data_IF_518128215248
#
_entry.id   IF_518128215248
#
_cell.length_a   1.000
_cell.length_b   1.000
_cell.length_c   1.000
_cell.angle_alpha   90.00
_cell.angle_beta   90.00
_cell.angle_gamma   90.00
#
_symmetry.space_group_name_H-M   'P 1'
#
loop_
_entity.id
_entity.type
_entity.pdbx_description
1 polymer ?
#
# COMPACT_ATOMS: atom_id res chain seq x y z
N UNK A 1 -5.37 -34.08 2.80
CA UNK A 1 -6.18 -33.53 3.83
C UNK A 1 -4.66 -32.05 4.54
N UNK A 2 -3.21 -32.69 4.39
CA UNK A 2 -2.27 -31.76 4.48
C UNK A 2 -2.25 -30.72 3.43
N UNK A 3 -1.81 -30.94 2.04
CA UNK A 3 -2.46 -30.18 1.35
C UNK A 3 -3.11 -29.04 1.10
N UNK A 4 -4.06 -29.58 1.34
CA UNK A 4 -5.52 -29.07 1.62
C UNK A 4 -5.49 -27.43 2.73
N UNK A 5 -5.15 -28.10 4.09
CA UNK A 5 -4.76 -27.39 4.77
C UNK A 5 -3.44 -26.24 5.19
N UNK A 6 -2.56 -26.27 4.29
CA UNK A 6 -1.51 -25.63 3.81
C UNK A 6 -2.20 -24.30 2.51
N UNK A 7 -2.69 -24.91 2.08
CA UNK A 7 -3.20 -24.38 0.69
C UNK A 7 -4.30 -22.88 1.69
N UNK A 8 -4.77 -23.63 2.75
CA UNK A 8 -6.07 -22.43 3.29
C UNK A 8 -5.53 -21.42 4.31
N UNK A 9 -3.99 -21.92 4.51
CA UNK A 9 -3.19 -20.82 5.60
C UNK A 9 -2.99 -20.34 4.79
N UNK A 10 -2.04 -20.81 3.60
CA UNK A 10 -1.35 -19.33 2.49
C UNK A 10 -2.23 -18.44 2.16
N UNK A 11 -3.85 -18.98 1.98
CA UNK A 11 -4.51 -18.09 1.36
C UNK A 11 -5.27 -17.00 2.18
N UNK A 12 -5.20 -17.62 3.45
CA UNK A 12 -5.64 -16.56 5.19
C UNK A 12 -4.52 -15.80 4.95
N UNK A 13 -2.81 -16.03 4.87
CA UNK A 13 -2.12 -15.15 5.22
C UNK A 13 -1.90 -14.21 4.44
N UNK A 14 -2.47 -14.42 2.83
CA UNK A 14 -2.39 -13.83 1.97
C UNK A 14 -3.95 -12.33 1.97
N UNK A 15 -5.06 -12.80 1.86
CA UNK A 15 -5.84 -11.99 2.37
C UNK A 15 -5.72 -10.88 3.70
N UNK A 16 -5.70 -11.68 4.59
CA UNK A 16 -4.97 -10.78 6.28
C UNK A 16 -3.85 -9.58 5.64
N UNK A 17 -2.80 -10.34 5.09
CA UNK A 17 -2.08 -8.99 5.08
C UNK A 17 -2.49 -8.29 4.05
N UNK A 18 -3.03 -8.60 3.25
CA UNK A 18 -3.50 -7.21 1.90
C UNK A 18 -4.30 -6.59 2.44
N UNK A 19 -5.60 -6.89 3.33
CA UNK A 19 -6.48 -6.20 3.59
C UNK A 19 -5.75 -5.48 4.92
N UNK A 20 -4.77 -5.76 5.41
CA UNK A 20 -4.27 -4.46 6.60
C UNK A 20 -3.54 -3.62 5.67
N UNK A 21 -3.28 -4.08 4.47
CA UNK A 21 -2.29 -2.78 4.01
C UNK A 21 -3.07 -1.99 3.40
N UNK A 22 -4.06 -2.71 2.78
CA UNK A 22 -5.68 -1.64 2.09
C UNK A 22 -6.62 -0.83 3.10
N UNK A 23 -6.53 -1.25 4.47
CA UNK A 23 -7.10 -0.57 5.28
C UNK A 23 -6.29 0.56 5.53
N UNK A 24 -4.92 0.37 5.63
CA UNK A 24 -3.87 1.44 6.12
C UNK A 24 -3.66 2.72 5.03
N UNK A 25 -3.87 2.20 3.71
CA UNK A 25 -3.50 2.77 2.59
C UNK A 25 -4.54 3.51 2.71
N UNK A 26 -5.92 2.89 2.72
CA UNK A 26 -7.44 4.04 2.68
C UNK A 26 -7.16 4.60 3.59
N UNK A 27 -7.36 4.50 4.55
CA UNK A 27 -6.91 4.99 5.91
C UNK A 27 -5.97 6.86 5.71
N UNK A 28 -5.02 6.36 5.35
CA UNK A 28 -4.01 7.77 5.06
C UNK A 28 -4.68 8.83 4.24
N UNK A 29 -5.16 7.89 2.88
CA UNK A 29 -5.72 8.73 1.84
C UNK A 29 -7.03 9.20 1.83
N UNK A 30 -7.65 9.04 2.76
CA UNK A 30 -9.17 9.71 3.03
C UNK A 30 -9.28 10.40 4.32
N UNK A 31 -8.10 10.30 5.01
CA UNK A 31 -8.02 10.63 6.65
C UNK A 31 -6.69 11.36 7.16
N UNK A 32 -6.06 10.42 7.38
CA UNK A 32 -4.44 11.05 7.48
C UNK A 32 -4.43 12.23 6.52
N UNK A 33 -4.09 12.01 5.32
CA UNK A 33 -3.69 12.97 4.23
C UNK A 33 -4.57 14.12 4.22
N UNK A 34 -5.75 13.95 4.15
CA UNK A 34 -6.49 15.50 4.01
C UNK A 34 -6.32 16.18 5.27
N UNK A 35 -6.47 15.48 6.41
CA UNK A 35 -6.66 16.36 7.76
C UNK A 35 -4.94 17.07 8.20
N UNK A 36 -4.23 16.11 7.46
CA UNK A 36 -2.95 17.17 7.32
C UNK A 36 -2.73 17.97 6.15
N UNK A 37 -3.77 17.98 5.46
CA UNK A 37 -3.45 18.91 4.51
C UNK A 37 -4.71 19.97 4.69
N UNK A 38 -5.50 19.81 5.48
CA UNK A 38 -6.11 21.07 6.40
C UNK A 38 -4.99 22.16 6.79
N UNK A 39 -4.07 21.65 7.69
CA UNK A 39 -2.93 22.38 8.67
C UNK A 39 -2.22 23.59 7.46
N UNK A 40 -1.69 24.15 7.65
CA UNK A 40 -0.25 25.23 6.87
C UNK A 40 0.89 23.94 6.50
N UNK A 41 0.81 24.58 5.23
CA UNK A 41 2.33 23.97 5.07
C UNK A 41 3.73 23.44 5.82
N UNK A 42 4.16 24.07 6.64
CA UNK A 42 5.20 23.60 7.44
C UNK A 42 4.60 22.33 8.39
N UNK A 43 3.53 22.61 8.59
CA UNK A 43 2.97 21.57 9.82
C UNK A 43 2.63 20.40 9.09
N UNK A 44 2.20 20.63 7.94
CA UNK A 44 1.89 19.06 7.11
C UNK A 44 2.96 18.52 6.61
N UNK A 45 4.23 19.34 6.24
CA UNK A 45 5.76 18.35 6.20
C UNK A 45 5.99 17.91 6.90
N UNK A 46 6.52 18.67 7.95
CA UNK A 46 6.72 18.25 9.36
C UNK A 46 6.25 16.51 9.91
N UNK A 47 4.65 16.62 10.02
CA UNK A 47 3.80 15.59 10.43
C UNK A 47 4.36 14.71 9.12
N UNK A 48 4.12 14.70 8.11
CA UNK A 48 4.57 13.73 6.97
C UNK A 48 5.85 12.83 6.69
N UNK A 49 6.89 13.41 7.16
CA UNK A 49 8.14 12.73 7.24
C UNK A 49 8.56 11.47 8.48
N UNK A 50 8.07 11.53 9.28
CA UNK A 50 7.67 10.70 10.52
C UNK A 50 6.57 9.38 10.40
N UNK A 51 5.63 10.26 9.62
CA UNK A 51 4.49 9.40 9.70
C UNK A 51 4.57 8.50 8.07
N UNK A 52 5.46 8.96 7.08
CA UNK A 52 5.75 8.09 5.89
C UNK A 52 6.89 6.96 6.27
N UNK A 53 7.90 7.15 6.95
CA UNK A 53 8.77 6.48 7.45
C UNK A 53 7.96 5.35 8.03
N UNK A 54 7.48 5.54 9.20
CA UNK A 54 6.53 4.50 10.15
C UNK A 54 5.65 3.47 9.14
N UNK A 55 4.60 4.54 8.25
CA UNK A 55 3.86 3.82 7.04
C UNK A 55 4.87 2.75 6.72
N UNK A 56 5.93 3.40 6.19
CA UNK A 56 7.08 2.13 5.06
C UNK A 56 7.31 1.42 5.85
N UNK A 57 7.57 1.31 6.35
CA UNK A 57 8.37 0.10 7.72
C UNK A 57 7.04 -1.09 7.90
N UNK A 58 5.88 -0.34 8.28
CA UNK A 58 4.39 -1.30 8.17
C UNK A 58 4.17 -2.23 6.89
N UNK A 59 4.11 -1.40 6.08
CA UNK A 59 3.41 -1.50 4.91
C UNK A 59 4.07 -2.32 3.81
N UNK A 60 5.58 -2.05 3.74
CA UNK A 60 5.89 -2.91 3.06
C UNK A 60 6.38 -4.17 3.45
N UNK A 61 6.38 -4.69 4.40
CA UNK A 61 6.51 -6.43 4.89
C UNK A 61 4.90 -6.88 4.58
N UNK A 62 4.04 -5.75 4.82
CA UNK A 62 2.64 -6.48 4.47
C UNK A 62 2.28 -6.87 2.91
N UNK A 63 2.92 -6.13 1.47
CA UNK A 63 3.00 -6.21 0.69
C UNK A 63 3.62 -7.20 -0.06
N UNK A 64 4.66 -7.09 0.62
CA UNK A 64 5.78 -8.67 0.31
C UNK A 64 5.23 -9.99 0.76
N UNK A 65 4.73 -10.02 1.76
CA UNK A 65 4.04 -11.21 1.99
C UNK A 65 2.84 -11.53 1.63
N UNK A 66 2.21 -10.40 1.44
CA UNK A 66 0.76 -10.72 0.41
C UNK A 66 0.72 -11.44 -0.69
N UNK A 67 1.50 -10.73 -1.35
CA UNK A 67 2.12 -11.08 -3.02
C UNK A 67 2.82 -12.33 -2.88
N UNK A 68 3.92 -13.13 -2.40
CA UNK A 68 4.34 -14.06 -1.99
C UNK A 68 3.35 -15.10 -1.51
N UNK A 69 2.53 -14.81 -0.71
CA UNK A 69 1.01 -16.00 -0.24
C UNK A 69 0.25 -16.20 -1.36
N UNK A 70 -0.02 -14.72 -2.08
CA UNK A 70 -1.35 -14.65 -3.02
C UNK A 70 -0.43 -15.57 -4.39
N UNK A 71 0.69 -15.43 -4.95
CA UNK A 71 1.48 -16.66 -5.79
C UNK A 71 1.97 -17.77 -5.13
N UNK A 72 1.56 -18.43 -4.45
CA UNK A 72 1.91 -19.51 -3.45
C UNK A 72 0.61 -20.85 -3.62
N UNK A 73 -0.39 -19.22 -2.58
CA UNK A 73 -1.64 -19.94 -3.23
C UNK A 73 -2.03 -20.20 -4.59
N UNK A 74 -1.84 -19.45 -5.91
CA UNK A 74 -2.09 -20.48 -7.04
C UNK A 74 -1.24 -20.99 -7.56
N UNK A 75 -0.06 -21.65 -7.51
CA UNK A 75 1.03 -22.73 -7.22
C UNK A 75 0.54 -24.06 -6.85
N UNK A 76 0.20 -23.92 -5.80
CA UNK A 76 -0.79 -25.04 -4.83
C UNK A 76 -2.10 -25.14 -5.32
N UNK A 77 -2.65 -24.26 -6.48
CA UNK A 77 -3.92 -24.88 -7.24
C UNK A 77 -4.78 -24.31 -7.06
N UNK A 78 -4.70 -22.90 -6.39
CA UNK A 78 -5.98 -22.20 -5.92
C UNK A 78 -6.61 -21.50 -6.53
N UNK A 79 -6.01 -20.89 -7.92
CA UNK A 79 -6.71 -20.83 -9.51
C UNK A 79 -5.73 -19.39 -9.66
N UNK A 80 -6.07 -18.85 -11.16
CA UNK A 80 -5.45 -17.85 -11.35
C UNK A 80 -5.85 -16.54 -10.80
N UNK A 81 -7.10 -16.25 -10.40
CA UNK A 81 -7.29 -15.17 -9.66
C UNK A 81 -6.56 -14.78 -8.35
N UNK A 82 -6.09 -15.59 -7.51
CA UNK A 82 -4.76 -15.43 -6.76
C UNK A 82 -3.48 -15.14 -6.71
N UNK A 83 -3.05 -15.25 -8.21
CA UNK A 83 -2.18 -14.52 -8.94
C UNK A 83 -2.49 -13.24 -9.83
N UNK A 84 -3.81 -13.00 -10.15
CA UNK A 84 -3.78 -11.21 -10.16
C UNK A 84 -4.05 -10.71 -9.25
N UNK A 85 -4.63 -11.10 -8.01
CA UNK A 85 -4.56 -10.36 -6.62
C UNK A 85 -2.88 -10.07 -6.03
N UNK A 86 -2.56 -11.07 -6.21
CA UNK A 86 -0.81 -10.77 -6.21
C UNK A 86 -0.32 -10.32 -6.69
N UNK A 87 -0.45 -9.96 -8.43
CA UNK A 87 0.55 -8.67 -9.32
C UNK A 87 -0.39 -7.43 -9.14
N UNK A 88 -1.11 -6.93 -8.53
CA UNK A 88 -2.14 -6.15 -7.91
C UNK A 88 -1.34 -5.80 -6.80
N UNK A 89 -1.44 -6.58 -5.34
CA UNK A 89 -0.54 -6.27 -4.18
C UNK A 89 1.03 -5.51 -4.89
N UNK A 90 1.54 -6.65 -5.39
CA UNK A 90 2.87 -6.94 -5.80
C UNK A 90 3.53 -5.46 -6.61
N UNK A 91 2.74 -4.92 -7.30
CA UNK A 91 2.34 -4.00 -8.26
C UNK A 91 3.13 -2.42 -7.22
N UNK A 92 2.18 -2.41 -6.03
CA UNK A 92 2.35 -1.31 -5.63
C UNK A 92 3.77 -1.03 -5.01
N UNK A 93 4.62 -2.24 -4.48
CA UNK A 93 6.07 -2.03 -4.56
C UNK A 93 7.03 -1.04 -5.83
N UNK A 94 7.07 -1.80 -7.32
CA UNK A 94 7.58 -1.13 -7.67
C UNK A 94 7.13 0.33 -8.40
N UNK A 95 5.83 0.67 -7.75
CA UNK A 95 4.89 2.12 -8.42
C UNK A 95 5.78 3.03 -7.58
N UNK A 96 5.66 2.34 -6.22
CA UNK A 96 6.26 3.92 -4.83
C UNK A 96 7.94 3.47 -5.49
N UNK A 97 8.97 2.49 -5.73
CA UNK A 97 10.33 2.81 -6.31
C UNK A 97 10.24 3.17 -7.06
N UNK A 98 9.52 3.34 -8.09
CA UNK A 98 10.18 3.88 -9.06
C UNK A 98 9.67 5.36 -9.48
N UNK A 99 7.67 5.75 -8.72
CA UNK A 99 7.12 6.63 -9.48
C UNK A 99 7.01 7.63 -8.16
N UNK A 100 6.63 7.03 -6.45
CA UNK A 100 6.51 7.94 -5.59
C UNK A 100 8.40 8.37 -4.90
N UNK A 101 8.90 7.44 -5.05
CA UNK A 101 10.36 7.71 -4.82
C UNK A 101 10.79 9.36 -4.85
N UNK A 102 10.23 9.21 -6.29
CA UNK A 102 10.81 10.93 -6.76
C UNK A 102 10.20 12.19 -5.80
N UNK A 103 9.11 11.83 -5.97
CA UNK A 103 8.02 12.88 -4.79
C UNK A 103 8.68 12.84 -2.80
N UNK A 104 9.06 11.49 -2.58
CA UNK A 104 9.76 11.42 -1.36
C UNK A 104 10.86 11.90 -1.18
N UNK A 105 12.05 11.60 -1.78
CA UNK A 105 13.20 12.22 -2.18
C UNK A 105 13.11 13.88 -1.89
N UNK A 106 12.48 14.52 -3.36
CA UNK A 106 12.22 15.85 -3.20
C UNK A 106 11.52 16.20 -1.38
N UNK A 107 10.48 15.82 -1.07
CA UNK A 107 10.28 16.00 0.20
C UNK A 107 11.21 15.89 1.45
N UNK A 108 11.89 15.16 1.09
CA UNK A 108 13.07 14.76 2.27
C UNK A 108 14.30 15.38 2.04
N UNK A 109 14.60 16.50 1.09
CA UNK A 109 15.48 16.93 1.10
C UNK A 109 16.14 18.04 1.88
N UNK A 110 17.03 17.58 2.62
CA UNK A 110 17.73 18.53 4.16
C UNK A 110 17.58 20.00 3.23
N UNK A 111 17.52 20.48 4.03
CA UNK A 111 17.32 22.73 4.31
C UNK A 111 16.25 23.20 3.27
N UNK A 112 15.14 21.91 2.63
CA UNK A 112 13.79 22.40 2.24
C UNK A 112 13.08 23.28 3.00
N UNK A 113 12.51 24.41 2.30
CA UNK A 113 11.42 25.42 2.71
C UNK A 113 10.37 24.80 3.25
N UNK A 114 10.17 24.17 3.71
CA UNK A 114 8.62 23.42 4.49
C UNK A 114 7.39 24.47 4.60
N UNK A 115 7.63 25.84 4.30
CA UNK A 115 6.66 26.36 4.49
C UNK A 115 6.08 27.30 2.86
N UNK A 116 7.01 26.68 1.77
CA UNK A 116 6.96 27.06 0.48
C UNK A 116 5.37 26.47 -0.56
N UNK A 117 5.43 27.31 -1.04
CA UNK A 117 4.22 26.85 -2.21
C UNK A 117 4.70 25.36 -2.93
N UNK A 118 6.04 25.56 -2.73
CA UNK A 118 6.65 24.16 -4.10
C UNK A 118 6.37 22.90 -3.16
N UNK A 119 6.52 22.96 -1.86
CA UNK A 119 6.55 22.41 -0.63
C UNK A 119 5.10 21.81 -0.54
N UNK A 120 4.30 22.28 -0.44
CA UNK A 120 2.51 22.26 -0.87
C UNK A 120 2.55 21.39 -2.20
N UNK A 121 2.74 21.81 -3.37
CA UNK A 121 2.39 21.26 -4.42
C UNK A 121 2.87 20.02 -4.62
N UNK A 122 4.22 19.44 -3.94
CA UNK A 122 4.58 18.04 -3.38
C UNK A 122 3.89 17.25 -2.75
N UNK A 123 3.49 18.00 -1.59
CA UNK A 123 2.53 16.61 -0.48
C UNK A 123 1.09 16.49 -1.67
N UNK A 124 0.39 17.66 -2.38
CA UNK A 124 -0.52 17.09 -2.92
C UNK A 124 -0.57 16.29 -4.34
N UNK A 125 1.08 16.42 -5.12
CA UNK A 125 0.96 15.13 -5.64
C UNK A 125 1.42 14.03 -5.15
N UNK A 126 2.02 14.21 -3.91
CA UNK A 126 2.30 12.46 -2.88
C UNK A 126 0.71 12.17 -2.91
N UNK A 127 -0.10 12.99 -2.30
CA UNK A 127 -1.80 12.57 -1.81
C UNK A 127 -2.19 11.60 -2.96
N UNK A 128 -1.89 12.59 -4.14
CA UNK A 128 -2.48 11.82 -5.83
C UNK A 128 -1.92 10.60 -5.85
N UNK A 129 -0.36 10.67 -5.60
CA UNK A 129 0.21 9.07 -5.87
C UNK A 129 0.16 8.04 -5.05
N UNK A 130 -0.15 8.32 -3.74
CA UNK A 130 -0.50 7.34 -2.50
C UNK A 130 -1.91 6.77 -2.95
N UNK A 131 -2.75 7.73 -3.20
CA UNK A 131 -4.42 7.06 -3.81
C UNK A 131 -3.94 5.61 -4.78
N UNK A 132 -3.12 5.82 -5.66
CA UNK A 132 -2.76 4.95 -6.60
C UNK A 132 -2.96 3.54 -5.77
N UNK A 133 -2.23 3.73 -5.06
CA UNK A 133 -1.42 2.62 -3.91
C UNK A 133 -3.24 1.84 -2.64
N UNK A 134 -3.34 2.77 -2.69
CA UNK A 134 -5.19 2.12 -2.12
C UNK A 134 -6.40 1.44 -3.13
N UNK A 135 -5.44 2.07 -3.97
CA UNK A 135 -7.01 1.45 -5.40
C UNK A 135 -6.69 0.13 -5.69
N UNK A 136 -5.27 -0.09 -6.10
CA UNK A 136 -4.43 -1.23 -6.26
C UNK A 136 -4.83 -2.41 -5.34
N UNK A 137 -4.52 -1.97 -3.97
CA UNK A 137 -4.69 -2.68 -3.14
C UNK A 137 -5.70 -3.40 -2.44
N UNK A 138 -6.72 -2.11 -2.54
CA UNK A 138 -8.06 -2.37 -1.97
C UNK A 138 -8.65 -3.47 -3.10
N UNK A 139 -8.26 -3.16 -4.84
CA UNK A 139 -8.53 -4.05 -5.53
C UNK A 139 -8.51 -5.97 -5.40
N UNK A 140 -7.07 -5.39 -4.75
CA UNK A 140 -6.52 -6.98 -4.30
C UNK A 140 -7.35 -7.91 -3.46
N UNK A 141 -7.62 -6.78 -2.72
CA UNK A 141 -8.32 -7.36 -1.22
C UNK A 141 -9.57 -7.56 -1.58
N UNK A 142 -10.30 -7.38 -2.81
CA UNK A 142 -11.49 -7.44 -2.62
C UNK A 142 -11.90 -8.79 -3.93
N UNK A 143 -10.55 -8.95 -4.33
CA UNK A 143 -10.00 -10.30 -5.51
C UNK A 143 -9.62 -11.45 -4.60
N UNK A 144 -9.09 -11.19 -3.44
CA UNK A 144 -8.84 -12.37 -2.72
C UNK A 144 -9.84 -13.13 -1.94
N UNK A 145 -10.55 -11.91 -1.32
CA UNK A 145 -11.94 -12.23 -0.29
C UNK A 145 -13.01 -12.63 -1.33
N UNK A 146 -13.16 -11.94 -2.24
CA UNK A 146 -13.75 -12.77 -3.25
C UNK A 146 -13.92 -14.51 -3.49
N UNK A 147 -12.64 -14.84 -4.12
CA UNK A 147 -12.25 -16.02 -4.30
C UNK A 147 -12.59 -16.99 -3.31
N UNK A 148 -12.22 -16.53 -1.85
CA UNK A 148 -12.33 -17.69 -0.67
C UNK A 148 -13.81 -17.75 -0.37
N UNK A 149 -14.85 -16.93 -1.12
CA UNK A 149 -16.22 -17.44 -0.84
C UNK A 149 -17.08 -17.83 -1.72
N UNK A 150 -15.90 -17.87 -3.28
CA UNK A 150 -16.73 -19.12 -4.12
C UNK A 150 -16.34 -20.38 -4.01
N UNK A 151 -15.36 -20.70 -2.70
CA UNK A 151 -15.13 -22.69 -2.81
C UNK A 151 -15.80 -23.44 -2.47
#
# INVERSE_FOLDING_TARGET
MHGQRMLTAIQFLAILTCTVFAGAAIYISLVEHPARMSCDTRIAATVWAPSYKRATLMQAPLAVVSFFSGVAAWLLGGGIMWFVGAVLIGSVVPFTLIIIKRTNDQLLTPGRDLASSDTRALLEKWGKLHAVRSVLSFSASIIFVYRILKV
#
